data_IF_111019062884
#
_entry.id   IF_111019062884
#
_cell.length_a   1.000
_cell.length_b   1.000
_cell.length_c   1.000
_cell.angle_alpha   90.00
_cell.angle_beta   90.00
_cell.angle_gamma   90.00
#
_symmetry.space_group_name_H-M   'P 1'
#
loop_
_entity.id
_entity.type
_entity.pdbx_description
1 polymer ?
#
# COMPACT_ATOMS: atom_id res chain seq x y z
N UNK A 1 -6.02 -26.53 -6.06
CA UNK A 1 -6.45 -26.19 -4.29
C UNK A 1 -5.35 -26.00 -3.97
N UNK A 2 -5.23 -24.10 -3.77
CA UNK A 2 -4.05 -23.55 -3.34
C UNK A 2 -4.19 -24.30 -1.87
N UNK A 3 -2.89 -24.77 -1.11
CA UNK A 3 -2.77 -24.70 0.11
C UNK A 3 -3.13 -23.73 0.65
N UNK A 4 -4.03 -23.53 2.20
CA UNK A 4 -4.04 -22.41 3.39
C UNK A 4 -2.47 -22.28 3.07
N UNK A 5 -2.23 -21.29 3.43
CA UNK A 5 -0.84 -20.37 3.89
C UNK A 5 -0.75 -21.02 5.60
N UNK A 6 -0.03 -21.30 6.06
CA UNK A 6 0.22 -21.60 7.20
C UNK A 6 0.01 -20.73 8.22
N UNK A 7 -0.80 -20.28 8.83
CA UNK A 7 -0.79 -19.46 9.62
C UNK A 7 -0.30 -19.32 11.12
N UNK A 8 0.82 -18.47 12.12
CA UNK A 8 1.24 -18.45 13.17
C UNK A 8 0.65 -17.20 14.20
N UNK A 9 0.96 -17.46 15.15
CA UNK A 9 0.81 -16.05 16.42
C UNK A 9 1.97 -15.38 16.51
N UNK A 10 1.91 -14.25 15.90
CA UNK A 10 2.75 -12.98 16.95
C UNK A 10 2.40 -12.76 17.77
N UNK A 11 2.76 -13.23 19.82
CA UNK A 11 3.12 -12.74 20.95
C UNK A 11 3.49 -11.40 21.14
N UNK A 12 4.61 -10.90 20.68
CA UNK A 12 5.59 -10.09 20.85
C UNK A 12 5.68 -8.68 19.85
N UNK A 13 4.07 -8.78 19.28
CA UNK A 13 3.82 -7.15 18.08
C UNK A 13 3.30 -5.85 19.30
N UNK A 14 4.61 -5.02 18.96
CA UNK A 14 4.57 -3.82 19.46
C UNK A 14 3.41 -2.88 18.95
N UNK A 15 3.17 -3.24 18.26
CA UNK A 15 1.55 -1.96 17.48
C UNK A 15 2.16 -0.89 16.42
N UNK A 16 3.85 -0.84 16.48
CA UNK A 16 4.53 0.12 15.87
C UNK A 16 3.67 0.08 14.59
N UNK A 17 3.76 -0.51 13.41
CA UNK A 17 3.38 -0.83 12.10
C UNK A 17 2.28 -1.18 11.85
N UNK A 18 0.83 -0.43 11.46
CA UNK A 18 0.09 -1.50 11.51
C UNK A 18 -0.81 -0.96 9.76
N UNK A 19 -1.34 -1.69 9.54
CA UNK A 19 -2.52 -1.29 8.02
C UNK A 19 -4.07 -1.21 8.55
N UNK A 20 -4.60 -0.07 8.44
CA UNK A 20 -6.10 0.49 8.45
C UNK A 20 -6.73 0.27 7.01
N UNK A 21 -7.62 -0.21 7.21
CA UNK A 21 -8.60 -1.31 6.06
C UNK A 21 -9.90 -0.57 6.19
N UNK A 22 -10.67 -0.27 4.78
CA UNK A 22 -12.00 -0.45 5.01
C UNK A 22 -12.61 -0.33 3.53
N UNK A 23 -13.74 -0.55 3.06
CA UNK A 23 -14.01 -0.40 1.58
C UNK A 23 -13.82 0.49 0.81
N UNK A 24 -12.95 1.58 0.89
CA UNK A 24 -12.42 2.52 0.37
C UNK A 24 -11.27 2.28 -0.01
N UNK A 25 -10.12 1.73 0.84
CA UNK A 25 -8.97 1.79 0.37
C UNK A 25 -8.11 1.24 1.78
N UNK A 26 -6.92 1.66 1.77
CA UNK A 26 -6.12 1.16 2.75
C UNK A 26 -4.72 2.05 2.78
N UNK A 27 -4.50 2.35 4.65
CA UNK A 27 -3.42 3.23 4.30
C UNK A 27 -2.33 2.14 5.40
N UNK A 28 -0.86 2.32 5.29
CA UNK A 28 -0.14 1.90 6.17
C UNK A 28 0.70 2.93 6.89
N UNK A 29 0.26 2.66 8.40
CA UNK A 29 0.68 3.41 9.49
C UNK A 29 2.06 3.27 10.14
N UNK A 30 2.62 4.01 10.25
CA UNK A 30 3.49 3.86 11.69
C UNK A 30 3.05 4.57 13.12
N UNK A 31 3.73 5.84 13.64
CA UNK A 31 2.99 6.48 14.31
C UNK A 31 2.18 7.82 14.20
N UNK A 32 2.45 7.93 12.72
CA UNK A 32 1.15 8.40 11.67
C UNK A 32 1.03 7.82 10.22
N UNK A 33 -0.35 7.98 9.46
CA UNK A 33 -0.22 7.52 8.14
C UNK A 33 1.59 7.92 7.67
N UNK A 34 1.91 6.54 6.89
CA UNK A 34 3.12 7.41 5.94
C UNK A 34 2.36 7.26 4.20
N UNK A 35 1.63 6.32 3.89
CA UNK A 35 0.79 6.46 2.43
C UNK A 35 -0.44 5.88 2.42
N UNK A 36 -1.37 6.00 1.65
CA UNK A 36 -2.87 5.76 2.03
C UNK A 36 -3.14 5.90 0.19
N UNK A 37 -3.93 4.62 0.17
CA UNK A 37 -4.29 4.21 -1.14
C UNK A 37 -5.98 3.91 -1.03
N UNK A 38 -6.67 4.29 -2.31
CA UNK A 38 -8.25 4.54 -2.01
C UNK A 38 -8.48 4.46 -3.28
N UNK A 39 -9.37 3.76 -4.03
CA UNK A 39 -10.77 3.41 -4.70
C UNK A 39 -10.50 5.18 -5.58
N UNK A 40 -10.38 4.82 -7.42
CA UNK A 40 -11.27 6.32 -7.53
C UNK A 40 -12.54 6.24 -7.95
N UNK A 41 -13.21 5.15 -7.93
CA UNK A 41 -14.83 5.32 -8.14
C UNK A 41 -14.86 5.05 -9.18
N UNK A 42 -14.04 4.91 -10.27
CA UNK A 42 -14.47 4.92 -11.52
C UNK A 42 -15.14 3.17 -11.47
N UNK A 43 -15.46 3.08 -13.10
CA UNK A 43 -16.18 1.84 -13.68
C UNK A 43 -14.37 0.69 -14.29
N UNK A 44 -13.02 1.29 -13.13
CA UNK A 44 -12.43 1.11 -13.14
C UNK A 44 -11.41 -0.02 -12.19
N UNK A 45 -10.41 -0.49 -12.34
CA UNK A 45 -9.65 -0.92 -11.06
C UNK A 45 -9.12 -0.20 -10.40
N UNK A 46 -8.88 1.18 -10.85
CA UNK A 46 -8.07 1.70 -10.76
C UNK A 46 -7.94 2.58 -8.99
N UNK A 47 -6.33 2.45 -8.36
CA UNK A 47 -6.50 3.46 -6.73
C UNK A 47 -5.94 4.29 -7.49
N UNK A 48 -6.19 5.63 -6.80
CA UNK A 48 -5.44 6.60 -6.00
C UNK A 48 -4.04 6.23 -4.71
N UNK A 49 -2.72 6.96 -4.89
CA UNK A 49 -2.02 6.95 -4.23
C UNK A 49 -1.44 8.05 -3.73
N UNK A 50 -1.19 8.14 -2.54
CA UNK A 50 -0.70 9.44 -1.66
C UNK A 50 0.75 8.97 -0.76
N UNK A 51 1.79 8.89 -0.85
CA UNK A 51 2.57 9.05 -0.01
C UNK A 51 3.23 9.91 0.71
N UNK A 52 3.67 10.26 2.13
CA UNK A 52 4.29 11.17 2.38
C UNK A 52 5.22 11.32 2.73
N UNK A 53 6.34 12.60 3.01
CA UNK A 53 7.34 12.67 3.01
C UNK A 53 8.26 11.73 3.50
N UNK A 54 9.59 10.66 3.54
CA UNK A 54 10.26 9.60 3.89
C UNK A 54 10.25 9.94 5.38
N UNK A 55 10.21 9.28 6.17
CA UNK A 55 9.76 9.00 7.38
C UNK A 55 11.09 8.56 7.72
N UNK A 56 12.24 9.05 8.28
CA UNK A 56 13.78 8.26 9.14
C UNK A 56 13.14 7.80 10.15
N UNK A 57 12.72 8.12 11.19
CA UNK A 57 12.91 7.36 12.26
C UNK A 57 11.65 5.67 11.57
N UNK A 58 11.11 5.44 11.22
CA UNK A 58 10.22 4.48 10.36
C UNK A 58 11.42 3.58 9.69
N UNK A 59 12.30 4.05 8.73
CA UNK A 59 13.46 3.76 7.98
C UNK A 59 14.03 2.81 9.14
N UNK A 60 14.89 3.84 9.98
CA UNK A 60 15.43 3.16 11.08
C UNK A 60 15.22 2.45 11.51
N UNK A 61 13.69 2.31 12.16
CA UNK A 61 13.50 1.36 13.51
C UNK A 61 12.85 -0.13 12.19
N UNK A 62 12.77 -0.15 10.89
CA UNK A 62 13.03 -1.25 10.12
C UNK A 62 14.44 -1.92 9.74
N UNK A 63 15.59 -0.98 9.52
CA UNK A 63 16.23 -1.61 9.33
C UNK A 63 17.66 -1.77 10.42
N UNK A 64 17.33 -1.65 11.71
CA UNK A 64 18.01 -1.73 12.84
C UNK A 64 17.42 -3.42 13.36
N UNK A 65 16.22 -3.55 13.01
CA UNK A 65 15.39 -4.82 13.17
C UNK A 65 15.52 -5.98 11.84
N UNK A 66 16.19 -5.39 10.50
CA UNK A 66 16.20 -6.66 9.58
C UNK A 66 17.75 -7.26 10.13
N UNK A 67 17.67 -8.74 9.84
CA UNK A 67 19.12 -9.23 9.76
C UNK A 67 19.28 -9.23 8.25
N UNK A 68 21.03 -9.35 7.85
CA UNK A 68 21.59 -9.02 6.60
C UNK A 68 21.95 -10.43 6.06
N UNK A 69 20.51 -11.15 5.63
CA UNK A 69 20.55 -11.91 4.66
C UNK A 69 19.46 -12.01 3.22
N UNK A 70 19.33 -11.12 2.82
CA UNK A 70 18.32 -10.64 1.89
C UNK A 70 18.57 -11.39 0.35
N UNK A 71 19.50 -12.43 0.32
CA UNK A 71 19.67 -12.65 -1.42
C UNK A 71 19.40 -14.01 -1.94
N UNK A 72 19.18 -14.97 -0.35
CA UNK A 72 18.77 -16.49 -0.30
C UNK A 72 17.43 -16.86 -1.10
N UNK A 73 16.98 -17.90 -1.51
CA UNK A 73 16.01 -18.71 -2.14
C UNK A 73 15.64 -19.23 -0.94
N UNK A 74 14.21 -18.80 -0.51
CA UNK A 74 14.03 -19.59 0.95
C UNK A 74 12.75 -20.19 0.74
N UNK A 75 11.93 -20.71 -0.99
CA UNK A 75 11.05 -21.73 -1.24
C UNK A 75 10.57 -22.70 -0.74
N UNK A 76 12.21 -23.34 0.31
CA UNK A 76 11.44 -24.89 0.84
C UNK A 76 12.27 -24.31 2.25
N UNK A 77 12.29 -23.42 2.81
CA UNK A 77 13.22 -23.15 3.97
C UNK A 77 12.46 -21.88 4.57
N UNK A 78 11.01 -22.06 4.40
CA UNK A 78 10.11 -21.18 5.18
C UNK A 78 10.26 -21.01 7.07
N UNK A 79 10.91 -22.01 7.97
CA UNK A 79 11.20 -21.43 9.30
C UNK A 79 12.60 -20.77 9.22
N UNK A 80 13.56 -20.89 8.21
CA UNK A 80 14.61 -19.71 8.19
C UNK A 80 14.54 -18.87 7.94
N UNK A 81 13.80 -18.52 6.62
CA UNK A 81 13.25 -17.33 6.48
C UNK A 81 12.20 -16.42 7.64
N UNK A 82 11.39 -17.15 8.06
CA UNK A 82 10.29 -16.70 9.24
C UNK A 82 11.79 -16.58 10.55
N UNK A 83 13.07 -17.25 11.02
CA UNK A 83 13.68 -16.82 11.97
C UNK A 83 14.62 -15.22 11.35
N UNK A 84 14.95 -14.96 10.08
CA UNK A 84 15.12 -13.67 9.55
C UNK A 84 13.67 -12.33 9.56
N UNK A 85 13.00 -12.80 9.44
CA UNK A 85 11.62 -11.74 9.53
C UNK A 85 11.35 -11.56 10.96
N UNK A 86 11.43 -12.68 12.43
CA UNK A 86 10.78 -12.53 13.48
C UNK A 86 11.16 -11.40 14.04
N UNK A 87 12.36 -10.89 14.24
CA UNK A 87 12.78 -9.25 14.56
C UNK A 87 11.97 -8.36 14.22
N UNK A 88 11.71 -8.17 12.97
CA UNK A 88 10.56 -7.62 11.86
C UNK A 88 9.01 -7.38 12.90
N UNK A 89 8.95 -8.69 12.69
CA UNK A 89 7.29 -8.82 13.47
C UNK A 89 7.08 -8.02 14.51
N UNK A 90 7.97 -7.64 15.37
CA UNK A 90 7.71 -6.80 17.03
C UNK A 90 7.02 -5.84 16.34
N UNK A 91 7.21 -5.28 15.25
CA UNK A 91 7.37 -3.86 14.76
C UNK A 91 5.65 -4.19 15.10
N UNK A 92 4.60 -4.95 14.27
CA UNK A 92 3.26 -5.13 14.25
C UNK A 92 2.78 -5.77 15.26
N UNK A 93 1.25 -5.64 14.96
CA UNK A 93 0.71 -6.37 16.55
C UNK A 93 0.63 -7.31 16.47
N UNK A 94 0.26 -7.72 17.88
CA UNK A 94 0.22 -8.75 18.31
C UNK A 94 -0.82 -9.78 17.64
N UNK A 95 -0.79 -10.40 17.46
CA UNK A 95 -2.22 -11.12 16.15
C UNK A 95 -1.86 -12.52 15.36
N UNK A 96 -2.93 -12.91 14.11
CA UNK A 96 -2.61 -14.18 13.60
C UNK A 96 -1.67 -13.45 12.26
N UNK A 97 -0.66 -14.22 11.45
CA UNK A 97 -0.25 -13.82 10.55
C UNK A 97 0.19 -15.03 9.29
N UNK A 98 0.24 -15.18 8.36
CA UNK A 98 1.22 -16.09 7.39
C UNK A 98 2.11 -15.09 6.89
N UNK A 99 3.18 -16.28 6.35
CA UNK A 99 4.19 -15.40 5.71
C UNK A 99 4.54 -16.61 4.38
N UNK A 100 4.89 -16.27 3.14
CA UNK A 100 4.93 -16.88 1.61
C UNK A 100 5.82 -16.09 1.24
N UNK A 101 6.77 -17.28 0.65
CA UNK A 101 7.92 -16.35 -0.28
C UNK A 101 7.20 -16.88 -1.57
N UNK A 102 7.77 -15.98 -2.50
CA UNK A 102 7.37 -15.52 -3.65
C UNK A 102 8.79 -16.22 -4.62
N UNK A 103 8.64 -17.21 -5.85
CA UNK A 103 9.97 -17.10 -6.55
C UNK A 103 9.51 -17.35 -8.14
N UNK A 104 7.96 -17.20 -7.90
CA UNK A 104 8.08 -17.60 -9.90
C UNK A 104 8.69 -17.39 -10.63
N UNK A 105 9.25 -18.63 -11.29
CA UNK A 105 9.75 -17.89 -12.68
C UNK A 105 9.15 -17.17 -13.87
N UNK A 106 8.96 -16.31 -14.00
CA UNK A 106 8.08 -15.59 -15.07
C UNK A 106 8.62 -15.96 -16.63
N UNK A 107 8.29 -17.02 -17.03
CA UNK A 107 8.30 -17.42 -18.30
C UNK A 107 8.02 -16.29 -19.44
N UNK A 108 8.21 -15.67 -20.26
CA UNK A 108 7.86 -14.34 -21.19
C UNK A 108 7.18 -15.51 -22.14
N UNK A 109 5.81 -15.05 -22.40
CA UNK A 109 5.05 -15.35 -23.05
C UNK A 109 6.10 -15.69 -24.87
N UNK A 110 5.52 -17.10 -24.98
CA UNK A 110 6.61 -17.07 -26.54
C UNK A 110 5.99 -16.38 -27.66
N UNK A 111 5.01 -16.13 -27.49
CA UNK A 111 4.00 -15.99 -29.13
C UNK A 111 3.26 -14.52 -28.81
N UNK A 112 3.07 -13.52 -27.79
CA UNK A 112 2.02 -11.97 -28.17
C UNK A 112 3.08 -10.67 -28.04
N UNK A 113 2.89 -10.10 -28.68
CA UNK A 113 3.39 -8.48 -28.26
C UNK A 113 2.96 -8.14 -27.87
N UNK A 114 1.69 -8.90 -26.76
CA UNK A 114 1.62 -8.13 -25.41
C UNK A 114 2.24 -8.46 -24.46
N UNK A 115 3.03 -7.94 -23.58
CA UNK A 115 3.25 -7.83 -22.48
C UNK A 115 2.47 -7.76 -21.47
N UNK A 116 1.27 -8.67 -20.54
CA UNK A 116 1.33 -8.83 -19.11
C UNK A 116 2.14 -8.84 -18.29
N UNK A 117 2.36 -7.79 -17.89
CA UNK A 117 3.38 -7.41 -17.24
C UNK A 117 2.19 -7.83 -15.26
N UNK A 118 2.29 -9.35 -15.27
CA UNK A 118 1.97 -9.91 -13.81
C UNK A 118 2.03 -8.94 -12.22
N UNK A 119 2.91 -7.72 -13.17
CA UNK A 119 3.14 -6.95 -11.65
C UNK A 119 3.40 -5.22 -11.99
N UNK A 120 3.04 -4.68 -10.99
CA UNK A 120 3.02 -2.94 -10.83
C UNK A 120 3.78 -2.66 -9.94
N UNK A 121 4.30 -1.82 -9.75
CA UNK A 121 5.47 -1.17 -8.73
C UNK A 121 4.70 0.15 -8.94
N UNK A 122 4.01 1.01 -7.37
CA UNK A 122 3.59 2.32 -7.58
C UNK A 122 4.41 3.07 -6.94
N UNK A 123 5.26 4.09 -7.37
CA UNK A 123 5.81 5.21 -6.47
C UNK A 123 4.85 6.56 -6.65
N UNK A 124 4.75 6.71 -5.79
CA UNK A 124 4.11 8.65 -5.66
C UNK A 124 5.50 9.68 -5.78
N UNK A 125 5.23 10.82 -5.58
CA UNK A 125 5.76 11.96 -5.23
C UNK A 125 5.25 12.25 -3.80
N UNK A 126 5.99 12.50 -2.96
CA UNK A 126 5.46 12.88 -1.48
C UNK A 126 4.43 14.01 -1.79
N UNK A 127 3.58 13.96 -0.60
CA UNK A 127 2.36 14.95 -0.54
C UNK A 127 3.08 15.98 0.64
N UNK A 128 2.78 17.48 0.43
CA UNK A 128 3.57 18.57 0.87
C UNK A 128 1.85 19.57 1.27
N UNK A 129 1.26 18.94 3.00
CA UNK A 129 0.37 20.13 3.06
C UNK A 129 0.82 21.49 3.00
N UNK A 130 1.83 21.58 3.27
CA UNK A 130 2.19 22.86 3.50
C UNK A 130 2.41 23.99 2.02
N UNK A 131 2.28 23.08 1.12
CA UNK A 131 2.11 23.31 -0.28
C UNK A 131 0.72 23.35 -1.23
N UNK A 132 -0.12 23.22 -0.08
CA UNK A 132 -1.34 23.41 -0.66
C UNK A 132 -2.15 24.52 -1.53
N UNK A 133 -2.32 26.01 -0.76
CA UNK A 133 -1.91 27.03 -2.01
C UNK A 133 -1.65 27.13 -3.13
N UNK A 134 -0.19 26.62 -3.12
CA UNK A 134 0.80 26.40 -4.37
C UNK A 134 0.30 25.54 -5.34
N UNK A 135 -0.46 24.53 -4.52
CA UNK A 135 -0.79 23.48 -5.41
C UNK A 135 -2.21 23.59 -6.19
N UNK A 136 -3.06 24.51 -5.54
CA UNK A 136 -4.54 24.48 -5.53
C UNK A 136 -4.19 25.96 -6.85
N UNK A 137 -3.20 26.57 -6.62
CA UNK A 137 -2.94 27.99 -7.50
C UNK A 137 -2.18 27.22 -8.92
N UNK A 138 -1.39 26.44 -9.08
CA UNK A 138 -0.88 25.19 -10.04
C UNK A 138 -2.09 24.90 -10.87
N UNK A 139 -2.89 24.78 -10.40
CA UNK A 139 -4.04 23.86 -10.80
C UNK A 139 -5.02 24.84 -11.67
N UNK A 140 -5.55 25.73 -11.23
CA UNK A 140 -6.22 27.12 -11.51
C UNK A 140 -5.73 27.55 -12.70
N UNK A 141 -4.09 27.63 -12.67
CA UNK A 141 -3.37 28.37 -13.68
C UNK A 141 -4.00 27.49 -14.93
N UNK A 142 -3.67 26.17 -15.17
CA UNK A 142 -3.40 25.07 -15.85
C UNK A 142 -5.38 25.07 -16.24
N UNK A 143 -5.85 25.15 -15.77
CA UNK A 143 -7.36 25.41 -16.28
C UNK A 143 -7.48 26.34 -17.35
N UNK A 144 -6.74 27.87 -17.09
CA UNK A 144 -6.75 28.46 -17.42
C UNK A 144 -6.24 29.04 -18.29
N UNK A 145 -5.28 27.83 -19.14
CA UNK A 145 -4.58 27.93 -20.22
C UNK A 145 -4.84 26.79 -21.03
N UNK A 146 -5.49 25.84 -20.32
CA UNK A 146 -6.39 24.64 -21.64
C UNK A 146 -7.74 25.03 -21.73
N UNK A 147 -8.58 26.05 -21.99
CA UNK A 147 -9.75 26.08 -22.06
C UNK A 147 -10.50 25.54 -22.92
N UNK A 148 -9.38 25.09 -24.13
CA UNK A 148 -9.97 24.34 -24.89
C UNK A 148 -10.04 22.54 -25.22
N UNK A 149 -10.12 21.97 -24.53
CA UNK A 149 -9.78 20.99 -24.58
C UNK A 149 -10.24 20.09 -23.73
N UNK A 150 -11.56 19.53 -24.38
CA UNK A 150 -12.64 18.35 -23.67
C UNK A 150 -11.62 17.69 -22.71
N UNK A 151 -11.07 18.09 -21.54
CA UNK A 151 -10.68 16.76 -20.75
C UNK A 151 -11.28 16.83 -19.62
N UNK A 152 -12.55 16.99 -19.19
CA UNK A 152 -12.73 17.15 -18.14
C UNK A 152 -12.84 16.19 -17.07
N UNK A 153 -12.28 14.95 -17.13
CA UNK A 153 -11.69 13.87 -16.56
C UNK A 153 -10.70 13.97 -15.99
N UNK A 154 -9.72 14.38 -16.67
CA UNK A 154 -8.14 14.52 -16.16
C UNK A 154 -7.78 15.97 -15.58
N UNK A 155 -8.64 16.81 -15.91
CA UNK A 155 -8.50 17.96 -15.00
C UNK A 155 -9.16 18.48 -13.73
N UNK A 156 -9.29 17.45 -13.14
CA UNK A 156 -9.43 17.20 -11.68
C UNK A 156 -8.66 17.47 -10.87
N UNK A 157 -8.72 18.66 -9.82
CA UNK A 157 -7.07 18.85 -8.66
C UNK A 157 -6.72 17.90 -7.83
N UNK A 158 -7.48 16.93 -7.27
CA UNK A 158 -7.41 15.87 -6.74
C UNK A 158 -6.41 14.37 -7.88
N UNK A 159 -6.83 14.38 -9.24
CA UNK A 159 -5.87 13.35 -9.53
C UNK A 159 -4.61 14.34 -10.20
N UNK A 160 -4.62 15.59 -10.04
CA UNK A 160 -3.43 16.38 -10.61
C UNK A 160 -2.84 15.95 -9.55
N UNK A 161 -2.90 16.04 -8.08
CA UNK A 161 -2.22 16.11 -6.67
C UNK A 161 -2.18 14.17 -6.64
N UNK A 162 -2.58 13.02 -7.07
CA UNK A 162 -1.86 11.92 -6.59
C UNK A 162 -1.71 11.43 -7.56
N UNK A 163 -1.23 10.24 -7.45
CA UNK A 163 -0.65 8.97 -8.18
C UNK A 163 -1.28 7.72 -8.35
N UNK A 164 -1.81 7.51 -9.42
CA UNK A 164 -2.94 6.27 -9.94
C UNK A 164 -2.14 5.13 -10.17
N UNK A 165 -2.47 3.68 -9.42
CA UNK A 165 -1.98 2.35 -10.22
C UNK A 165 -3.52 1.52 -10.34
N UNK A 166 -3.34 0.78 -11.06
CA UNK A 166 -4.24 -0.61 -11.52
C UNK A 166 -4.37 -1.62 -10.62
N UNK A 167 -5.24 -1.92 -9.56
CA UNK A 167 -5.01 -2.77 -8.95
C UNK A 167 -5.63 -4.47 -9.69
N UNK A 168 -5.51 -4.20 -10.49
CA UNK A 168 -5.93 -5.54 -11.89
C UNK A 168 -4.66 -6.36 -11.79
N UNK A 169 -3.98 -6.03 -11.49
CA UNK A 169 -2.25 -7.35 -11.54
C UNK A 169 -2.32 -8.10 -10.42
N UNK A 170 -1.90 -9.45 -10.35
CA UNK A 170 -1.54 -10.39 -10.04
C UNK A 170 -0.60 -9.45 -8.35
N UNK A 171 -0.04 -8.99 -8.47
CA UNK A 171 1.13 -8.39 -7.99
C UNK A 171 1.23 -6.60 -7.73
N UNK A 172 0.53 -6.08 -7.33
CA UNK A 172 0.36 -4.42 -7.24
C UNK A 172 0.82 -3.62 -6.16
N UNK A 173 2.36 -3.85 -6.32
CA UNK A 173 3.23 -3.27 -5.03
C UNK A 173 3.31 -2.06 -4.91
N UNK A 174 2.78 -1.39 -3.36
CA UNK A 174 2.93 0.17 -3.16
C UNK A 174 3.94 0.64 -1.94
N UNK A 175 4.78 1.27 -2.79
CA UNK A 175 5.84 1.95 -2.03
C UNK A 175 5.77 2.83 -0.74
N UNK A 176 5.92 2.17 0.14
CA UNK A 176 6.20 3.23 1.58
C UNK A 176 6.70 4.52 1.40
N UNK A 177 8.02 4.48 0.40
CA UNK A 177 9.06 5.49 0.05
C UNK A 177 8.64 6.10 -0.73
N UNK A 178 8.75 7.86 -0.82
CA UNK A 178 8.28 8.52 -2.20
C UNK A 178 9.47 8.41 -2.99
N UNK A 179 9.05 8.86 -4.57
CA UNK A 179 10.31 8.73 -5.48
C UNK A 179 11.59 8.90 -5.28
N UNK A 180 11.14 10.37 -4.60
CA UNK A 180 12.21 11.01 -4.40
C UNK A 180 13.15 10.29 -3.44
N UNK A 181 13.26 9.27 -2.69
CA UNK A 181 13.64 8.92 -1.48
C UNK A 181 14.66 7.47 -2.22
N UNK A 182 14.19 6.56 -3.94
CA UNK A 182 14.95 5.77 -4.59
C UNK A 182 16.21 6.66 -4.95
N UNK A 183 17.52 5.99 -4.76
CA UNK A 183 19.16 6.04 -5.07
C UNK A 183 19.02 5.54 -6.28
N UNK A 184 19.19 6.53 -7.38
CA UNK A 184 20.05 5.61 -8.63
C UNK A 184 21.09 4.67 -8.39
N UNK A 185 21.97 5.64 -7.68
CA UNK A 185 23.35 4.42 -7.70
C UNK A 185 22.78 2.82 -6.61
N UNK A 186 21.75 2.81 -5.90
CA UNK A 186 21.45 1.80 -4.91
C UNK A 186 20.62 0.55 -6.29
N UNK A 187 19.93 1.15 -6.92
CA UNK A 187 19.08 0.45 -8.13
C UNK A 187 20.05 0.00 -8.77
N UNK A 188 20.79 0.94 -9.46
CA UNK A 188 22.01 0.16 -10.50
C UNK A 188 22.95 -0.75 -9.62
N UNK A 189 23.56 -0.28 -8.50
CA UNK A 189 23.83 -1.94 -8.13
C UNK A 189 23.45 -3.12 -7.70
N UNK A 190 21.95 -2.89 -7.66
CA UNK A 190 20.78 -4.28 -7.36
C UNK A 190 20.76 -4.81 -9.06
N UNK A 191 20.72 -3.93 -9.97
CA UNK A 191 20.60 -4.36 -11.23
C UNK A 191 21.80 -5.44 -11.50
N UNK A 192 23.03 -4.76 -10.96
CA UNK A 192 24.38 -5.40 -11.21
C UNK A 192 24.22 -6.54 -10.43
N UNK A 193 23.84 -6.93 -9.71
CA UNK A 193 23.90 -8.19 -8.57
C UNK A 193 22.91 -9.14 -9.44
N UNK A 194 21.34 -8.59 -10.12
CA UNK A 194 20.63 -9.33 -10.58
C UNK A 194 20.85 -10.20 -11.83
N UNK A 195 21.42 -8.83 -12.41
CA UNK A 195 22.61 -9.89 -13.49
C UNK A 195 23.90 -10.88 -13.90
N UNK A 196 24.52 -10.66 -12.38
CA UNK A 196 25.58 -11.47 -11.71
C UNK A 196 24.75 -12.65 -11.43
N UNK A 197 23.38 -12.99 -11.33
CA UNK A 197 22.72 -14.30 -11.10
C UNK A 197 22.20 -14.39 -9.53
N UNK A 198 22.54 -12.86 -8.68
CA UNK A 198 21.78 -12.62 -7.27
C UNK A 198 20.42 -12.67 -7.31
N UNK A 199 19.30 -13.00 -6.28
CA UNK A 199 18.09 -12.67 -6.62
C UNK A 199 18.10 -12.11 -5.03
N UNK A 200 18.50 -10.73 -5.18
CA UNK A 200 17.78 -9.95 -3.89
C UNK A 200 15.97 -9.95 -3.35
N UNK A 201 15.53 -10.22 -2.65
CA UNK A 201 14.34 -10.31 -2.25
C UNK A 201 13.88 -8.93 -1.57
N UNK A 202 12.33 -8.71 -1.67
CA UNK A 202 11.62 -7.59 -1.28
C UNK A 202 11.42 -8.10 0.16
N UNK A 203 10.62 -7.12 1.02
CA UNK A 203 9.26 -7.72 2.08
C UNK A 203 8.53 -6.53 1.94
N UNK A 204 7.50 -7.28 1.96
CA UNK A 204 5.75 -6.91 1.22
C UNK A 204 5.06 -7.08 2.52
N UNK A 205 4.35 -6.28 3.59
CA UNK A 205 3.12 -6.34 3.98
C UNK A 205 1.78 -6.03 3.98
N UNK A 206 0.78 -6.85 4.11
CA UNK A 206 -0.29 -6.66 3.61
C UNK A 206 -1.31 -7.19 5.01
N UNK A 207 -2.09 -6.59 4.73
CA UNK A 207 -3.75 -7.28 5.96
C UNK A 207 -5.16 -7.75 5.00
N UNK A 208 -5.36 -8.85 5.91
CA UNK A 208 -6.48 -10.05 5.03
C UNK A 208 -7.69 -10.17 6.65
N UNK A 209 -8.81 -9.03 6.26
CA UNK A 209 -9.54 -9.37 7.42
C UNK A 209 -10.51 -10.15 6.70
N UNK A 210 -11.12 -11.36 7.54
CA UNK A 210 -11.76 -12.52 6.73
C UNK A 210 -13.00 -11.95 7.68
N UNK A 211 -14.27 -12.04 6.81
CA UNK A 211 -15.70 -11.41 7.07
C UNK A 211 -16.56 -12.78 6.36
N UNK A 212 -17.34 -13.19 6.95
CA UNK A 212 -18.78 -14.19 6.04
C UNK A 212 -19.65 -13.39 7.11
N UNK A 213 -20.70 -13.28 6.01
CA UNK A 213 -21.98 -12.38 6.72
C UNK A 213 -23.49 -13.48 5.42
N UNK A 214 -24.32 -13.44 7.33
CA UNK A 214 -25.44 -14.54 6.53
C UNK A 214 -26.43 -13.44 6.36
N UNK A 215 -26.73 -13.23 5.24
CA UNK A 215 -28.15 -13.23 4.71
C UNK A 215 -29.54 -14.00 5.21
N UNK A 216 -30.72 -12.86 5.56
CA UNK A 216 -31.99 -13.39 5.92
C UNK A 216 -32.36 -14.82 5.63
N UNK A 217 -32.04 -14.92 3.95
CA UNK A 217 -32.12 -16.02 3.16
C UNK A 217 -31.24 -17.10 3.24
N UNK A 218 -30.39 -16.97 4.23
CA UNK A 218 -29.22 -18.25 5.18
C UNK A 218 -28.26 -17.91 4.16
N UNK A 219 -28.05 -17.46 2.80
CA UNK A 219 -26.77 -17.29 2.08
C UNK A 219 -25.40 -16.58 2.66
N UNK A 220 -24.75 -17.24 2.46
CA UNK A 220 -23.32 -16.94 2.97
C UNK A 220 -22.75 -16.26 1.86
N UNK A 221 -22.31 -14.55 2.21
CA UNK A 221 -21.15 -13.53 1.62
C UNK A 221 -20.05 -13.83 2.24
N UNK A 222 -19.23 -14.13 1.37
CA UNK A 222 -17.24 -13.66 1.48
C UNK A 222 -17.90 -11.82 1.73
N UNK A 223 -17.17 -10.92 2.77
CA UNK A 223 -17.22 -9.39 2.60
C UNK A 223 -15.64 -9.28 3.43
N UNK A 224 -14.60 -10.25 2.98
CA UNK A 224 -13.21 -10.18 3.55
C UNK A 224 -12.53 -8.92 2.89
N UNK A 225 -11.71 -8.09 3.65
CA UNK A 225 -11.44 -6.87 3.24
C UNK A 225 -9.65 -7.18 2.85
N UNK A 226 -9.75 -6.95 1.86
CA UNK A 226 -7.67 -7.35 1.35
C UNK A 226 -6.85 -5.97 1.64
N UNK A 227 -5.99 -5.45 1.80
CA UNK A 227 -5.25 -3.86 1.93
C UNK A 227 -4.48 -4.35 0.60
N UNK A 228 -3.93 -2.79 0.62
CA UNK A 228 -2.51 -3.05 -0.66
C UNK A 228 -1.21 -3.73 -0.18
N UNK A 229 -0.78 -3.89 -0.87
CA UNK A 229 0.77 -4.95 -0.90
C UNK A 229 1.93 -3.87 -0.42
N UNK A 230 2.09 -3.33 1.15
CA UNK A 230 3.18 -2.11 1.30
C UNK A 230 4.47 -2.90 1.10
N UNK A 231 5.23 -2.24 -0.02
CA UNK A 231 6.76 -2.81 0.61
C UNK A 231 7.26 -2.00 1.69
N UNK A 232 8.03 -3.24 2.81
CA UNK A 232 8.63 -2.32 3.61
C UNK A 232 10.10 -2.58 3.74
N UNK A 233 10.68 -3.32 3.08
CA UNK A 233 12.00 -3.01 2.76
C UNK A 233 12.11 -4.13 1.50
N UNK A 234 13.35 -2.93 0.46
CA UNK A 234 13.38 -3.62 -0.98
C UNK A 234 13.00 -2.47 -2.36
N UNK A 235 12.72 -1.26 -1.88
CA UNK A 235 12.26 -0.16 -3.06
C UNK A 235 13.27 -0.25 -4.22
N UNK A 236 13.96 -0.47 -3.25
CA UNK A 236 15.32 0.13 -4.83
C UNK A 236 15.76 -1.74 -5.66
N UNK A 237 15.29 -2.41 -4.84
CA UNK A 237 15.56 -3.50 -5.37
C UNK A 237 14.48 -3.97 -6.72
N UNK A 238 13.14 -3.74 -5.74
CA UNK A 238 12.03 -3.96 -6.60
C UNK A 238 12.40 -3.12 -8.34
N UNK A 239 12.50 -1.53 -7.89
CA UNK A 239 12.87 -0.92 -8.83
C UNK A 239 13.72 -1.68 -10.03
N UNK A 240 14.59 -2.36 -9.33
CA UNK A 240 15.95 -2.99 -10.58
C UNK A 240 15.25 -3.91 -11.20
N UNK A 241 14.40 -5.00 -10.92
CA UNK A 241 13.62 -5.40 -11.65
C UNK A 241 12.34 -5.15 -11.77
N UNK A 242 12.51 -4.04 -11.99
CA UNK A 242 11.34 -3.68 -13.04
C UNK A 242 11.82 -3.08 -13.84
N UNK A 243 13.04 -2.56 -13.60
CA UNK A 243 13.40 -1.79 -15.25
C UNK A 243 14.73 -2.86 -16.00
N UNK A 244 14.86 -4.40 -15.02
CA UNK A 244 15.19 -5.25 -16.02
C UNK A 244 13.99 -5.99 -16.95
N UNK A 245 13.24 -5.73 -15.96
CA UNK A 245 11.89 -6.56 -16.60
C UNK A 245 11.76 -8.45 -16.03
N UNK A 246 12.36 -8.19 -14.76
CA UNK A 246 12.25 -9.74 -14.28
C UNK A 246 11.41 -9.54 -12.85
N UNK A 247 10.53 -10.18 -13.04
CA UNK A 247 9.58 -10.76 -12.32
C UNK A 247 10.55 -10.96 -10.85
N UNK A 248 10.07 -10.41 -9.55
CA UNK A 248 10.95 -10.06 -8.27
C UNK A 248 10.76 -11.28 -7.30
N UNK A 249 11.65 -11.32 -6.47
CA UNK A 249 12.09 -12.21 -5.59
C UNK A 249 11.16 -11.03 -4.19
N UNK A 250 10.28 -12.27 -3.35
CA UNK A 250 10.04 -11.15 -2.54
C UNK A 250 9.00 -12.19 -1.35
N UNK A 251 9.07 -11.74 -0.29
CA UNK A 251 8.67 -12.57 0.90
C UNK A 251 7.31 -11.86 1.51
N UNK A 252 5.92 -12.15 1.47
CA UNK A 252 5.08 -11.24 2.21
C UNK A 252 4.22 -12.09 3.18
N UNK A 253 4.53 -10.49 4.44
CA UNK A 253 4.08 -10.97 5.42
C UNK A 253 2.18 -10.50 5.75
N UNK A 254 1.58 -11.58 5.60
CA UNK A 254 -0.03 -11.24 5.96
C UNK A 254 -0.33 -11.15 7.11
N UNK A 255 -0.88 -10.28 7.82
CA UNK A 255 -1.62 -10.38 9.27
C UNK A 255 -3.43 -10.40 8.84
N UNK A 256 -3.82 -10.95 9.68
CA UNK A 256 -5.26 -11.49 10.01
C UNK A 256 -5.84 -11.13 10.92
N UNK A 257 -6.11 -9.97 11.05
CA UNK A 257 -7.13 -9.22 11.93
C UNK A 257 -8.25 -10.23 12.44
N UNK A 258 -8.93 -10.00 13.77
CA UNK A 258 -9.83 -10.83 14.63
C UNK A 258 -10.85 -10.06 14.29
N UNK A 259 -10.94 -8.84 14.60
CA UNK A 259 -11.53 -8.03 14.66
C UNK A 259 -11.79 -6.57 13.68
N UNK A 260 -12.69 -5.87 13.20
CA UNK A 260 -12.83 -4.90 12.38
C UNK A 260 -12.16 -3.65 13.14
N UNK A 261 -12.03 -3.61 14.46
CA UNK A 261 -11.53 -2.55 15.44
C UNK A 261 -9.96 -2.62 15.13
N UNK A 262 -9.07 -3.72 14.97
CA UNK A 262 -7.69 -3.73 14.77
C UNK A 262 -7.21 -2.76 13.28
N UNK A 263 -8.05 -3.02 12.87
CA UNK A 263 -7.83 -2.30 10.99
C UNK A 263 -8.72 -0.84 10.91
N UNK A 264 -9.61 -1.13 11.94
CA UNK A 264 -9.96 0.65 12.00
C UNK A 264 -9.75 1.61 10.84
N UNK A 265 -10.31 2.39 9.72
CA UNK A 265 -9.83 3.24 8.66
C UNK A 265 -10.44 4.63 9.91
N UNK A 266 -9.36 5.07 9.74
CA UNK A 266 -9.93 6.13 10.66
C UNK A 266 -9.10 7.32 10.08
N UNK A 267 -10.46 7.92 9.38
CA UNK A 267 -10.06 9.46 8.63
C UNK A 267 -9.53 10.52 9.21
N UNK A 268 -9.46 10.43 10.49
CA UNK A 268 -9.12 12.02 11.11
C UNK A 268 -7.03 11.85 10.72
N UNK A 269 -6.59 10.50 10.79
CA UNK A 269 -5.59 10.66 10.96
C UNK A 269 -5.15 11.11 9.24
N UNK A 270 -5.96 10.62 8.69
CA UNK A 270 -5.78 10.94 7.36
C UNK A 270 -5.68 12.56 6.88
N UNK A 271 -6.63 12.96 7.51
CA UNK A 271 -6.72 14.75 7.84
C UNK A 271 -5.83 15.82 7.76
N UNK A 272 -4.86 14.89 8.94
CA UNK A 272 -3.45 15.50 9.39
C UNK A 272 -2.73 15.82 8.38
N UNK A 273 -2.82 14.58 7.46
CA UNK A 273 -1.43 14.74 6.41
C UNK A 273 -2.22 14.47 4.69
N UNK A 274 -3.03 14.31 4.70
CA UNK A 274 -3.62 15.23 3.22
C UNK A 274 -4.03 16.05 3.01
N UNK A 275 -3.52 16.22 1.71
CA UNK A 275 -4.96 17.74 0.97
C UNK A 275 -6.09 17.90 1.13
N UNK A 276 -6.66 18.48 1.59
CA UNK A 276 -8.38 18.83 1.73
C UNK A 276 -9.36 18.28 0.96
N UNK A 277 -9.02 18.13 -0.10
CA UNK A 277 -9.85 17.75 -1.86
C UNK A 277 -9.14 16.32 -1.89
N UNK A 278 -8.59 15.94 -1.09
CA UNK A 278 -8.34 14.68 -0.91
C UNK A 278 -9.65 13.86 -0.43
N UNK A 279 -9.66 14.62 0.95
CA UNK A 279 -10.67 13.91 1.71
C UNK A 279 -11.40 14.29 1.47
N UNK A 280 -12.07 15.02 1.14
CA UNK A 280 -13.70 15.40 0.70
C UNK A 280 -13.52 14.57 -0.74
N UNK A 281 -12.87 14.54 -1.65
CA UNK A 281 -13.41 13.35 -2.87
C UNK A 281 -13.12 11.85 -1.34
N UNK A 282 -12.48 11.26 -0.73
CA UNK A 282 -12.46 10.20 0.02
C UNK A 282 -13.94 9.74 0.52
N UNK A 283 -14.51 10.94 1.25
CA UNK A 283 -15.61 11.21 2.46
C UNK A 283 -17.01 11.47 1.13
N UNK A 284 -17.02 12.01 -0.25
CA UNK A 284 -17.62 11.74 -0.88
C UNK A 284 -18.45 10.16 -1.60
N UNK A 285 -17.03 9.54 -1.75
CA UNK A 285 -17.00 8.30 -2.09
C UNK A 285 -17.49 7.16 -1.31
N UNK A 286 -16.79 7.02 -0.25
CA UNK A 286 -16.96 6.24 0.76
C UNK A 286 -17.93 5.52 1.04
N UNK A 287 -18.76 4.75 0.53
CA UNK A 287 -20.09 4.30 0.60
C UNK A 287 -20.12 3.76 2.06
N UNK A 288 -21.43 3.65 2.89
CA UNK A 288 -21.90 3.60 4.31
C UNK A 288 -20.85 4.02 5.25
N UNK A 289 -19.60 5.11 4.94
CA UNK A 289 -18.98 6.05 5.66
C UNK A 289 -19.69 6.25 7.19
N UNK A 290 -20.68 6.85 7.28
CA UNK A 290 -21.38 6.51 8.52
C UNK A 290 -21.12 5.94 9.40
N UNK A 291 -21.14 4.62 9.41
CA UNK A 291 -20.28 3.80 10.04
C UNK A 291 -19.45 3.73 10.88
N UNK A 292 -18.42 4.18 10.10
CA UNK A 292 -17.24 4.26 10.29
C UNK A 292 -16.72 6.17 10.59
N UNK A 293 -17.10 7.24 10.11
CA UNK A 293 -17.48 8.71 10.85
C UNK A 293 -18.57 8.95 11.83
N UNK A 294 -19.56 8.29 12.69
CA UNK A 294 -20.82 8.58 13.01
C UNK A 294 -19.79 8.84 14.68
N UNK A 295 -18.73 7.90 15.21
CA UNK A 295 -18.09 8.30 16.84
C UNK A 295 -17.21 9.52 16.56
N UNK A 296 -16.76 10.41 15.69
CA UNK A 296 -16.14 11.21 15.41
C UNK A 296 -17.42 12.47 14.79
N UNK A 297 -18.80 12.18 14.54
CA UNK A 297 -19.56 13.34 14.09
C UNK A 297 -20.15 13.53 16.04
N UNK A 298 -20.02 12.85 16.46
CA UNK A 298 -20.81 12.89 18.31
C UNK A 298 -19.68 13.59 18.61
N UNK A 299 -18.14 13.79 18.35
CA UNK A 299 -17.01 14.30 18.96
C UNK A 299 -16.95 15.84 18.69
N UNK A 300 -17.42 17.42 19.60
CA UNK A 300 -17.73 18.48 19.19
C UNK A 300 -16.32 18.86 18.64
N UNK A 301 -15.24 18.39 18.83
CA UNK A 301 -13.59 18.93 18.17
C UNK A 301 -13.68 17.80 17.56
N UNK A 302 -13.82 17.29 16.62
CA UNK A 302 -13.48 16.02 15.39
C UNK A 302 -13.25 17.19 14.43
N UNK A 303 -12.08 16.89 13.73
CA UNK A 303 -11.80 17.37 12.54
C UNK A 303 -12.69 17.02 11.33
N UNK A 304 -13.43 16.15 11.19
CA UNK A 304 -14.72 15.88 10.27
C UNK A 304 -15.04 17.02 10.37
N UNK A 305 -15.73 17.64 11.19
CA UNK A 305 -16.71 18.79 11.16
C UNK A 305 -16.34 19.93 9.73
N UNK A 306 -15.25 20.44 9.36
CA UNK A 306 -14.57 21.05 8.45
C UNK A 306 -14.65 20.20 7.29
N UNK A 307 -15.35 18.77 7.03
CA UNK A 307 -15.54 18.53 5.86
C UNK A 307 -17.31 18.13 5.27
N UNK A 308 -18.00 18.05 6.39
CA UNK A 308 -19.29 17.93 6.90
C UNK A 308 -19.82 19.11 6.63
N UNK A 309 -20.85 19.54 5.67
CA UNK A 309 -22.01 20.44 5.58
C UNK A 309 -22.82 20.10 5.98
#
# INVERSE_FOLDING_TARGET
>A
MYDKPSRYQNTKGLNLISIKLSEIGSYFHFQQPLIAAWWDNSPTVVKLLSVLPNNQEYRDEVRQRLISNLNEDYTNRLPELKAIVDPLLQLFPAGEYSLQFHTTSWKKPTETDYIFNDWELAFANPIDVQLQELKLKEYLEFLAENKRHQWHNIAKLWRQTTYSFYDGFEFSFVATMPASGIKEERVKYFEEQITKGDRPFAIVFNCHYEQKVTSENGNIYDRSLFSDNFIIDGHHKLKAYYNLKMFPRFVTITHYPTTREEIKFNIEDLIEVLYPWHIEYILRNWHQKEQYIQPYLEKKNSKIHAFIR
#
